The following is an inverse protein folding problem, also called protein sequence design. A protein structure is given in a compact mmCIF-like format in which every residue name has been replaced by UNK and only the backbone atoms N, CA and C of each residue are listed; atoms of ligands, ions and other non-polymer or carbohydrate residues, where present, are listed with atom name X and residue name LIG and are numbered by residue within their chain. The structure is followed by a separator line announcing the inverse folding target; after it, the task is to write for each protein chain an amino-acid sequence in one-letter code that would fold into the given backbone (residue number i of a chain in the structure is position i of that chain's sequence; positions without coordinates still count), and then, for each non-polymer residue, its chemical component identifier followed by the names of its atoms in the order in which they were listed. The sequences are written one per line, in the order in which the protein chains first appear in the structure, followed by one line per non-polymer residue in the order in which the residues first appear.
data_IF_881990580581
#
_entry.id   IF_881990580581
#
_cell.length_a   1.000
_cell.length_b   1.000
_cell.length_c   1.000
_cell.angle_alpha   90.00
_cell.angle_beta   90.00
_cell.angle_gamma   90.00
#
_symmetry.space_group_name_H-M   'P 1'
#
loop_
_entity.id
_entity.type
_entity.pdbx_description
1 polymer ?
#
# COMPACT_ATOMS: atom_id res chain seq x y z
N UNK A 1 23.39 34.02 -24.26
CA UNK A 1 23.56 32.96 -24.43
C UNK A 1 24.61 32.20 -23.82
N UNK A 2 24.67 31.81 -22.43
CA UNK A 2 25.34 30.99 -21.55
C UNK A 2 25.62 29.55 -22.00
N UNK A 3 26.79 29.40 -22.63
CA UNK A 3 27.08 28.02 -22.79
C UNK A 3 27.34 27.14 -21.77
N UNK A 4 26.53 26.54 -21.41
CA UNK A 4 26.41 25.21 -20.51
C UNK A 4 27.67 24.62 -20.74
N UNK A 5 28.33 24.59 -19.64
CA UNK A 5 30.09 24.05 -20.06
C UNK A 5 29.93 22.24 -19.52
N UNK A 6 30.48 21.26 -20.32
CA UNK A 6 30.58 20.25 -20.36
C UNK A 6 30.35 19.45 -18.98
N UNK A 7 31.37 20.28 -18.60
CA UNK A 7 31.25 19.98 -16.54
C UNK A 7 30.43 20.15 -16.17
N UNK A 8 29.56 21.02 -16.31
CA UNK A 8 28.26 21.34 -15.78
C UNK A 8 27.11 20.27 -15.84
N UNK A 9 26.68 19.24 -16.95
CA UNK A 9 26.36 18.59 -17.65
C UNK A 9 26.76 17.47 -17.00
N UNK A 10 27.63 16.91 -16.99
CA UNK A 10 28.44 15.76 -16.59
C UNK A 10 28.33 15.86 -15.08
N UNK A 11 27.88 17.16 -14.33
CA UNK A 11 27.49 16.78 -12.87
C UNK A 11 25.72 16.78 -12.31
N UNK A 12 25.24 17.31 -13.57
CA UNK A 12 23.71 17.41 -13.45
C UNK A 12 23.12 16.15 -14.16
N UNK A 13 23.82 15.27 -15.11
CA UNK A 13 23.84 14.00 -14.40
C UNK A 13 24.08 12.63 -13.93
N UNK A 14 25.38 13.06 -13.02
CA UNK A 14 25.66 12.39 -11.90
C UNK A 14 24.59 12.55 -10.32
N UNK A 15 24.21 13.69 -10.65
CA UNK A 15 23.11 14.15 -9.91
C UNK A 15 22.06 13.75 -9.98
N UNK A 16 21.54 13.79 -10.77
CA UNK A 16 20.61 13.56 -11.24
C UNK A 16 20.28 11.29 -11.22
N UNK A 17 21.31 10.96 -11.69
CA UNK A 17 21.33 9.34 -11.64
C UNK A 17 21.70 8.86 -9.58
N UNK A 18 22.13 9.82 -9.28
CA UNK A 18 22.14 9.58 -7.41
C UNK A 18 20.83 9.68 -7.20
N UNK A 19 20.08 10.85 -7.39
CA UNK A 19 19.16 11.06 -7.32
C UNK A 19 17.69 9.85 -7.09
N UNK A 20 18.44 9.25 -8.27
CA UNK A 20 16.77 8.07 -8.87
C UNK A 20 17.22 6.66 -8.19
N UNK A 21 18.66 7.16 -8.03
CA UNK A 21 19.26 5.41 -7.33
C UNK A 21 19.00 5.26 -5.45
N UNK A 22 18.81 6.82 -4.95
CA UNK A 22 18.31 6.93 -3.54
C UNK A 22 16.64 6.47 -3.94
N UNK A 23 16.00 7.04 -4.42
CA UNK A 23 14.18 7.15 -5.09
C UNK A 23 14.18 5.49 -5.04
N UNK A 24 15.20 4.90 -5.46
CA UNK A 24 15.09 3.24 -5.80
C UNK A 24 14.83 2.26 -4.43
N UNK A 25 16.09 2.64 -3.86
CA UNK A 25 16.28 2.40 -2.41
C UNK A 25 15.58 2.17 -1.14
N UNK A 26 14.70 3.97 -1.27
CA UNK A 26 13.46 4.12 -0.72
C UNK A 26 12.22 3.15 -1.24
N UNK A 27 12.03 2.84 -2.31
CA UNK A 27 10.97 2.20 -2.60
C UNK A 27 11.32 0.67 -2.24
N UNK A 28 12.82 0.12 -2.27
CA UNK A 28 12.55 -1.34 -1.34
C UNK A 28 12.58 -0.87 0.14
N UNK A 29 12.83 0.38 0.71
CA UNK A 29 12.19 0.58 2.02
C UNK A 29 11.16 0.40 2.63
N UNK A 30 10.41 1.69 1.71
CA UNK A 30 8.78 0.90 2.03
C UNK A 30 8.45 -0.51 1.37
N UNK A 31 8.45 -1.01 0.75
CA UNK A 31 8.47 -2.22 0.33
C UNK A 31 8.59 -3.06 1.86
N UNK A 32 9.71 -3.05 2.24
CA UNK A 32 10.42 -3.61 3.84
C UNK A 32 9.27 -2.95 4.30
N UNK A 33 8.80 -1.96 4.91
CA UNK A 33 7.81 -1.12 5.63
C UNK A 33 6.61 -2.33 5.65
N UNK A 34 6.00 -2.20 4.44
CA UNK A 34 5.13 -2.58 4.22
C UNK A 34 4.64 -3.80 4.88
N UNK A 35 5.27 -4.79 3.88
CA UNK A 35 5.62 -6.30 4.01
C UNK A 35 6.14 -6.88 5.43
N UNK A 36 7.04 -6.09 6.44
CA UNK A 36 7.25 -6.01 7.70
C UNK A 36 5.96 -5.96 8.48
N UNK A 37 5.11 -4.93 8.06
CA UNK A 37 3.81 -4.39 8.91
C UNK A 37 3.04 -6.00 9.54
N UNK A 38 2.61 -6.88 8.18
CA UNK A 38 1.92 -8.09 8.52
C UNK A 38 2.61 -9.04 9.46
N UNK A 39 3.84 -9.11 9.66
CA UNK A 39 4.53 -10.14 10.70
C UNK A 39 4.85 -9.34 11.75
N UNK A 40 4.95 -8.15 11.89
CA UNK A 40 4.94 -7.21 12.89
C UNK A 40 3.74 -7.18 13.81
N UNK A 41 2.72 -6.78 13.19
CA UNK A 41 1.40 -7.09 13.21
C UNK A 41 0.64 -8.30 14.35
N UNK A 42 0.99 -9.65 13.58
CA UNK A 42 0.70 -10.89 14.09
C UNK A 42 1.61 -11.91 14.79
N UNK A 43 2.87 -11.03 14.65
CA UNK A 43 3.93 -11.51 16.46
C UNK A 43 2.99 -10.22 17.17
N UNK A 44 2.99 -9.13 17.43
CA UNK A 44 1.86 -8.70 18.68
C UNK A 44 0.61 -9.17 18.99
N UNK A 45 0.01 -9.76 17.97
CA UNK A 45 -1.34 -10.67 18.45
C UNK A 45 -1.25 -11.71 19.08
N UNK A 46 0.05 -12.35 18.36
CA UNK A 46 0.31 -13.59 19.10
C UNK A 46 1.05 -13.27 20.76
N UNK A 47 1.54 -12.22 20.87
CA UNK A 47 2.07 -11.62 22.11
C UNK A 47 1.09 -10.99 23.05
N UNK A 48 -0.14 -10.82 22.66
CA UNK A 48 -0.77 -10.71 23.80
C UNK A 48 -1.59 -8.90 23.79
N UNK A 49 -1.21 -8.48 22.48
CA UNK A 49 -1.69 -7.32 21.75
C UNK A 49 -3.17 -7.40 21.60
N UNK A 50 -4.08 -7.15 21.33
CA UNK A 50 -5.69 -6.90 20.57
C UNK A 50 -5.39 -6.14 19.06
N UNK A 51 -5.97 -6.56 18.19
CA UNK A 51 -6.08 -5.74 16.93
C UNK A 51 -6.68 -4.24 17.50
N UNK A 52 -7.43 -4.71 18.71
CA UNK A 52 -8.05 -3.01 19.18
C UNK A 52 -7.05 -1.45 19.30
N UNK A 53 -5.87 -2.43 20.26
CA UNK A 53 -4.74 -1.75 20.83
C UNK A 53 -3.66 -0.86 19.48
N UNK A 54 -3.46 -2.43 18.77
CA UNK A 54 -2.77 -1.86 17.33
C UNK A 54 -3.44 -0.64 17.02
N UNK A 55 -4.86 -0.60 16.61
CA UNK A 55 -5.32 0.21 15.85
C UNK A 55 -5.09 1.69 16.48
N UNK A 56 -5.71 1.62 18.01
CA UNK A 56 -5.50 2.58 18.90
C UNK A 56 -4.12 3.75 18.24
N UNK A 57 -3.02 2.90 18.81
CA UNK A 57 -2.01 3.13 18.50
C UNK A 57 -1.55 3.95 17.21
N UNK A 58 -1.98 2.77 15.75
CA UNK A 58 -1.73 3.56 15.02
C UNK A 58 -2.16 4.56 14.63
N UNK A 59 -3.84 4.82 14.67
CA UNK A 59 -4.33 6.26 14.89
C UNK A 59 -4.16 7.50 15.56
N UNK A 60 -3.58 7.09 17.26
CA UNK A 60 -3.44 8.00 17.72
C UNK A 60 -2.02 8.95 17.18
N UNK A 61 -1.14 8.36 17.10
CA UNK A 61 0.20 8.46 16.44
C UNK A 61 -0.03 9.34 15.07
N UNK A 62 -0.58 8.20 14.37
CA UNK A 62 -0.38 9.37 13.18
C UNK A 62 -1.58 10.18 12.56
N UNK A 63 -2.78 10.00 13.15
CA UNK A 63 -3.87 11.14 13.47
C UNK A 63 -3.36 12.59 14.56
N UNK A 64 -2.61 12.22 15.48
CA UNK A 64 -1.97 13.73 15.70
C UNK A 64 -0.82 14.04 15.23
N UNK A 65 0.27 13.41 14.73
CA UNK A 65 1.24 13.94 14.16
C UNK A 65 0.96 14.67 12.67
N UNK A 66 -0.70 14.18 12.08
CA UNK A 66 -0.70 14.52 10.54
C UNK A 66 -1.97 15.74 11.21
N UNK A 67 -2.29 15.98 12.34
CA UNK A 67 -3.12 17.21 12.82
C UNK A 67 -3.00 18.30 11.99
N UNK A 68 -1.64 18.75 12.10
CA UNK A 68 -1.38 20.36 11.54
C UNK A 68 -1.64 20.28 9.60
N UNK A 69 -0.89 19.01 9.21
CA UNK A 69 -1.51 18.38 7.84
C UNK A 69 -3.17 18.94 7.47
N UNK A 70 -3.89 18.46 8.41
CA UNK A 70 -5.22 18.31 8.28
C UNK A 70 -5.89 19.87 8.29
N UNK A 71 -5.26 20.35 9.50
CA UNK A 71 -5.69 22.02 9.70
C UNK A 71 -5.91 23.24 8.75
N UNK A 72 -4.71 22.77 7.74
CA UNK A 72 -3.97 24.08 7.33
C UNK A 72 -5.10 24.17 5.90
N UNK A 73 -6.43 23.38 5.36
CA UNK A 73 -7.24 24.16 4.50
C UNK A 73 -8.48 24.61 5.40
N UNK A 74 -8.41 23.97 6.74
CA UNK A 74 -9.37 24.60 7.62
C UNK A 74 -10.45 23.30 8.32
N UNK A 75 -11.12 23.11 9.49
CA UNK A 75 -11.90 22.04 9.48
C UNK A 75 -12.83 22.28 9.10
N UNK A 76 -13.76 23.41 8.53
CA UNK A 76 -14.97 23.03 8.02
C UNK A 76 -14.97 22.18 6.43
N UNK A 77 -13.87 22.33 6.27
CA UNK A 77 -13.60 21.79 4.75
C UNK A 77 -12.57 20.35 4.57
N UNK A 78 -12.82 20.15 5.58
CA UNK A 78 -12.70 18.36 5.91
C UNK A 78 -10.78 18.39 5.47
N UNK A 79 -9.87 19.27 5.65
CA UNK A 79 -8.43 19.10 5.09
C UNK A 79 -8.34 19.47 3.41
N UNK A 80 -9.51 20.49 2.79
CA UNK A 80 -9.97 21.02 1.62
C UNK A 80 -10.31 20.21 0.55
N UNK A 81 -10.70 19.06 1.12
CA UNK A 81 -11.43 17.98 -0.21
C UNK A 81 -13.31 18.08 0.22
N UNK A 82 -13.71 18.45 1.52
CA UNK A 82 -15.11 17.93 1.92
C UNK A 82 -14.98 16.58 2.42
N UNK A 83 -16.02 16.94 3.57
CA UNK A 83 -16.85 16.04 4.55
C UNK A 83 -17.43 14.59 3.75
N UNK A 84 -17.74 14.57 2.55
CA UNK A 84 -18.22 13.87 2.03
C UNK A 84 -16.85 12.75 1.57
N UNK A 85 -16.60 14.02 0.44
CA UNK A 85 -15.20 12.64 0.30
C UNK A 85 -14.18 11.99 1.24
N UNK A 86 -13.90 12.98 2.19
CA UNK A 86 -13.21 12.52 3.24
C UNK A 86 -13.87 11.69 4.04
N UNK A 87 -15.08 10.93 4.24
CA UNK A 87 -15.71 9.89 4.72
C UNK A 87 -15.27 8.82 3.56
N UNK A 88 -15.45 8.49 2.47
CA UNK A 88 -15.12 7.72 1.61
C UNK A 88 -13.81 7.63 1.60
N UNK A 89 -12.76 8.51 1.32
CA UNK A 89 -11.27 8.29 2.30
C UNK A 89 -11.36 7.50 3.11
N UNK A 90 -12.10 7.83 3.92
CA UNK A 90 -11.38 7.37 6.18
C UNK A 90 -12.14 5.75 5.61
N UNK A 91 -13.25 5.39 4.66
CA UNK A 91 -13.81 4.41 4.68
C UNK A 91 -12.81 3.32 3.83
N UNK A 92 -12.34 3.74 2.94
CA UNK A 92 -11.48 2.87 2.17
C UNK A 92 -10.28 2.78 2.48
N UNK A 93 -9.50 3.80 3.26
CA UNK A 93 -8.01 3.53 4.02
C UNK A 93 -8.26 3.72 5.26
N UNK A 94 -8.99 4.12 6.28
CA UNK A 94 -9.21 4.68 7.70
C UNK A 94 -9.39 3.02 8.52
N UNK A 95 -10.07 3.64 9.71
CA UNK A 95 -10.45 2.51 10.81
C UNK A 95 -11.07 1.09 10.22
N UNK A 96 -12.06 1.48 9.48
CA UNK A 96 -12.40 -0.02 8.65
C UNK A 96 -11.70 -1.04 8.23
N UNK A 97 -11.05 -0.23 7.07
CA UNK A 97 -10.26 -1.31 6.68
C UNK A 97 -8.93 -1.64 7.42
N UNK A 98 -8.48 -0.99 8.10
CA UNK A 98 -7.14 -1.36 9.20
C UNK A 98 -8.05 -2.52 10.27
N UNK A 99 -9.17 -2.71 10.54
CA UNK A 99 -9.57 -3.27 11.50
C UNK A 99 -10.22 -4.95 10.71
N UNK A 100 -10.57 -4.63 9.13
CA UNK A 100 -10.55 -5.79 8.41
C UNK A 100 -9.02 -6.32 8.93
N UNK A 101 -7.77 -5.38 8.52
CA UNK A 101 -6.58 -6.20 8.20
C UNK A 101 -6.04 -6.52 9.80
N UNK A 102 -6.07 -5.79 10.81
CA UNK A 102 -5.65 -6.26 11.77
C UNK A 102 -6.39 -7.57 12.41
N UNK A 103 -7.96 -7.21 12.53
CA UNK A 103 -8.76 -9.09 12.33
C UNK A 103 -8.35 -10.10 11.66
N UNK A 104 -8.12 -9.96 10.84
CA UNK A 104 -7.51 -11.16 9.56
C UNK A 104 -6.17 -11.94 10.17
N UNK A 105 -5.22 -10.89 10.87
CA UNK A 105 -4.00 -11.31 11.19
C UNK A 105 -4.44 -11.88 12.42
N UNK A 106 -5.44 -12.05 13.38
CA UNK A 106 -5.34 -12.84 14.73
C UNK A 106 -6.25 -13.80 14.24
N UNK A 107 -6.61 -14.51 12.62
CA UNK A 107 -7.50 -15.72 12.70
C UNK A 107 -6.46 -16.33 11.39
N UNK A 108 -5.43 -15.44 11.08
CA UNK A 108 -5.20 -16.35 9.22
C UNK A 108 -2.97 -16.21 9.32
N UNK A 109 -2.47 -16.78 8.88
CA UNK A 109 -0.94 -16.18 9.08
C UNK A 109 -0.67 -15.19 8.27
N UNK A 110 -0.02 -14.42 8.53
CA UNK A 110 1.31 -12.99 7.76
C UNK A 110 1.18 -13.18 6.58
N UNK A 111 1.79 -14.34 5.98
CA UNK A 111 1.96 -14.88 4.86
C UNK A 111 0.48 -14.40 3.72
N UNK A 112 -1.00 -15.07 4.43
CA UNK A 112 -1.95 -14.49 3.74
C UNK A 112 -2.20 -13.08 3.68
N UNK A 113 -1.93 -12.21 4.35
CA UNK A 113 -2.44 -10.97 4.46
C UNK A 113 -1.60 -10.27 3.50
N UNK A 114 -0.29 -10.38 3.95
CA UNK A 114 0.85 -9.74 2.63
C UNK A 114 0.84 -10.21 1.34
N UNK A 115 -0.62 -11.35 0.88
CA UNK A 115 -0.79 -11.35 -0.16
C UNK A 115 -2.08 -11.32 -0.91
N UNK A 116 -2.92 -11.92 0.08
CA UNK A 116 -4.83 -11.73 -0.41
C UNK A 116 -4.79 -9.79 -0.37
N UNK A 117 -4.65 -9.22 0.64
CA UNK A 117 -4.94 -7.90 0.49
C UNK A 117 -4.63 -7.27 -0.90
N UNK A 118 -2.74 -7.01 -0.86
CA UNK A 118 -2.43 -6.79 -2.06
C UNK A 118 -2.42 -7.18 -3.02
N UNK A 119 -2.65 -7.97 -3.17
CA UNK A 119 -3.28 -8.58 -4.34
C UNK A 119 -4.68 -8.24 -5.28
N UNK A 120 -5.43 -8.37 -4.12
CA UNK A 120 -6.81 -7.79 -4.30
C UNK A 120 -6.60 -6.25 -5.16
N UNK A 121 -6.19 -5.20 -3.68
CA UNK A 121 -5.96 -4.24 -3.97
C UNK A 121 -5.63 -4.21 -5.43
N UNK A 122 -4.80 -4.27 -6.17
CA UNK A 122 -4.19 -4.86 -7.40
C UNK A 122 -5.26 -4.73 -8.61
N UNK A 123 -6.37 -5.80 -8.40
CA UNK A 123 -7.05 -6.15 -9.20
C UNK A 123 -8.37 -5.44 -9.35
N UNK A 124 -8.68 -4.86 -7.65
CA UNK A 124 -9.52 -3.46 -8.04
C UNK A 124 -8.77 -2.11 -8.77
N UNK A 125 -8.13 -1.90 -8.61
CA UNK A 125 -6.79 -0.76 -9.00
C UNK A 125 -7.08 -1.26 -10.77
N UNK A 126 -6.73 -2.12 -11.28
CA UNK A 126 -7.16 -2.78 -12.80
C UNK A 126 -8.30 -2.59 -13.18
N UNK A 127 -9.41 -3.27 -12.67
CA UNK A 127 -10.86 -3.01 -12.81
C UNK A 127 -11.67 -1.90 -12.52
N UNK A 128 -11.14 -1.02 -11.77
CA UNK A 128 -11.55 0.73 -11.47
C UNK A 128 -10.70 1.35 -12.45
N UNK A 129 -9.32 1.30 -12.93
CA UNK A 129 -8.80 1.85 -14.00
C UNK A 129 -9.70 1.77 -15.70
N UNK A 130 -9.74 0.87 -15.64
CA UNK A 130 -10.64 0.29 -16.90
C UNK A 130 -11.77 1.10 -16.93
N UNK A 131 -12.71 0.94 -15.72
CA UNK A 131 -14.32 1.04 -15.61
C UNK A 131 -14.32 2.85 -15.84
N UNK A 132 -13.40 3.18 -14.98
CA UNK A 132 -13.72 4.92 -14.31
C UNK A 132 -12.92 5.57 -15.48
N UNK A 133 -11.38 5.42 -15.90
CA UNK A 133 -10.74 5.92 -16.63
C UNK A 133 -10.54 5.73 -18.02
N UNK A 134 -10.92 4.50 -18.22
CA UNK A 134 -10.92 3.95 -19.79
C UNK A 134 -9.84 3.46 -20.38
N UNK A 135 -9.01 2.69 -19.17
CA UNK A 135 -7.67 2.29 -19.58
C UNK A 135 -7.55 1.01 -20.19
N UNK A 136 -6.75 1.08 -21.43
CA UNK A 136 -6.96 -0.32 -22.30
C UNK A 136 -6.46 -1.39 -21.58
N UNK A 137 -7.33 -2.15 -21.98
CA UNK A 137 -7.45 -3.97 -21.39
C UNK A 137 -6.42 -4.50 -22.39
N UNK A 138 -5.30 -4.95 -21.88
CA UNK A 138 -4.24 -5.45 -22.89
C UNK A 138 -4.04 -6.47 -22.04
N UNK A 139 -3.43 -8.08 -23.18
CA UNK A 139 -3.86 -9.15 -23.24
C UNK A 139 -2.62 -9.34 -22.45
N UNK A 140 -1.35 -8.93 -21.68
CA UNK A 140 -0.71 -8.90 -20.68
C UNK A 140 -1.20 -8.67 -19.06
N UNK A 141 -2.31 -7.38 -19.13
CA UNK A 141 -3.42 -7.61 -18.19
C UNK A 141 -3.92 -8.49 -17.54
N UNK A 142 -4.39 -8.91 -18.73
CA UNK A 142 -5.74 -10.11 -18.19
C UNK A 142 -4.74 -11.17 -17.77
N UNK A 143 -3.78 -11.67 -18.27
CA UNK A 143 -2.75 -12.53 -18.02
C UNK A 143 -2.68 -12.55 -16.73
N UNK A 144 -1.69 -11.41 -16.20
CA UNK A 144 -1.95 -11.43 -14.78
C UNK A 144 -2.70 -10.96 -13.48
N UNK A 145 -4.11 -10.85 -14.25
CA UNK A 145 -5.03 -11.02 -13.56
C UNK A 145 -5.70 -12.34 -13.28
N UNK A 146 -5.52 -13.29 -14.46
CA UNK A 146 -5.56 -14.76 -14.38
C UNK A 146 -4.68 -15.13 -13.77
N UNK A 147 -3.64 -15.06 -12.93
CA UNK A 147 -2.40 -15.35 -12.79
C UNK A 147 -2.81 -14.90 -11.20
N UNK A 148 -3.28 -13.33 -10.64
CA UNK A 148 -3.70 -13.56 -9.72
C UNK A 148 -5.14 -14.50 -8.95
N UNK A 149 -5.93 -14.28 -9.56
CA UNK A 149 -6.93 -15.17 -9.30
C UNK A 149 -6.67 -16.74 -8.87
N UNK A 150 -5.92 -17.41 -9.85
CA UNK A 150 -5.51 -18.34 -9.63
C UNK A 150 -4.66 -19.10 -8.42
N UNK A 151 -3.74 -17.54 -8.22
CA UNK A 151 -3.51 -17.75 -6.55
C UNK A 151 -3.90 -17.38 -5.80
N UNK A 152 -5.38 -16.96 -5.54
CA UNK A 152 -6.10 -16.48 -4.83
C UNK A 152 -6.93 -17.69 -4.63
N UNK A 153 -7.11 -18.47 -5.49
CA UNK A 153 -7.98 -20.20 -4.81
C UNK A 153 -7.08 -20.93 -4.85
N UNK A 154 -5.68 -20.69 -4.72
CA UNK A 154 -5.00 -22.18 -4.65
C UNK A 154 -4.84 -21.35 -2.69
N UNK A 155 -4.79 -20.17 -2.73
CA UNK A 155 -4.30 -19.78 -1.10
C UNK A 155 -5.82 -20.36 -0.24
N UNK A 156 -6.93 -20.05 -0.66
CA UNK A 156 -8.23 -20.48 -0.76
C UNK A 156 -8.68 -21.82 -0.58
N UNK A 157 -8.84 -22.84 -1.43
CA UNK A 157 -8.25 -24.06 -1.38
C UNK A 157 -7.67 -24.77 0.03
N UNK A 158 -5.86 -24.35 -0.15
CA UNK A 158 -5.07 -24.66 0.92
C UNK A 158 -5.49 -23.98 2.58
N UNK A 159 -6.01 -23.18 2.50
CA UNK A 159 -6.84 -22.83 3.75
C UNK A 159 -8.31 -23.77 4.12
N UNK A 160 -8.85 -24.32 2.87
CA UNK A 160 -10.00 -24.87 3.00
C UNK A 160 -9.75 -26.68 3.35
N UNK A 161 -8.66 -26.78 2.81
CA UNK A 161 -8.11 -28.22 2.80
C UNK A 161 -7.66 -28.84 4.58
N UNK A 162 -7.18 -27.78 5.12
CA UNK A 162 -6.53 -27.65 6.50
C UNK A 162 -7.66 -27.51 7.38
N UNK A 163 -8.58 -27.51 6.91
CA UNK A 163 -9.76 -26.02 7.67
C UNK A 163 -9.30 -26.29 8.74
N UNK A 164 -9.08 -24.70 9.25
CA UNK A 164 -9.64 -24.32 10.38
C UNK A 164 -10.53 -22.94 9.42
N UNK A 165 -11.93 -23.22 10.05
CA UNK A 165 -13.06 -22.06 9.54
C UNK A 165 -12.78 -20.76 9.87
N UNK A 166 -11.79 -20.73 10.80
CA UNK A 166 -10.96 -19.77 11.75
C UNK A 166 -10.20 -18.84 10.42
N UNK A 167 -9.36 -19.76 9.94
CA UNK A 167 -8.12 -19.41 8.54
C UNK A 167 -9.25 -18.68 7.28
N UNK A 168 -10.03 -19.13 7.18
CA UNK A 168 -10.75 -18.70 5.96
C UNK A 168 -11.73 -17.81 6.41
N UNK A 169 -12.31 -17.23 7.45
CA UNK A 169 -12.17 -16.02 8.04
C UNK A 169 -11.59 -15.41 7.97
N UNK A 170 -10.29 -15.17 8.64
CA UNK A 170 -9.17 -14.55 8.09
C UNK A 170 -8.92 -14.15 6.37
N UNK A 171 -8.71 -14.95 5.91
CA UNK A 171 -8.76 -14.63 4.63
C UNK A 171 -10.13 -13.80 3.63
N UNK A 172 -11.30 -13.99 4.39
CA UNK A 172 -12.21 -12.94 4.20
C UNK A 172 -11.96 -11.71 4.36
N UNK A 173 -11.32 -11.62 5.85
CA UNK A 173 -11.40 -10.00 6.04
C UNK A 173 -9.91 -9.32 5.12
N UNK A 174 -8.89 -10.18 4.74
CA UNK A 174 -7.93 -9.46 3.95
C UNK A 174 -8.95 -9.49 2.62
N UNK A 175 -9.50 -10.33 1.63
CA UNK A 175 -10.64 -9.65 0.74
C UNK A 175 -11.07 -8.56 0.72
N UNK A 176 -11.73 -8.61 1.87
CA UNK A 176 -12.35 -6.84 2.74
C UNK A 176 -11.40 -6.14 2.61
N UNK A 177 -9.86 -6.13 2.71
CA UNK A 177 -8.97 -4.94 2.94
C UNK A 177 -8.65 -5.22 1.54
N UNK A 178 -8.45 -5.72 1.06
CA UNK A 178 -8.38 -5.49 -0.64
C UNK A 178 -9.28 -4.84 -1.46
N UNK A 179 -10.71 -5.31 -0.97
CA UNK A 179 -11.45 -4.15 -1.62
C UNK A 179 -11.58 -2.60 -1.20
N UNK A 180 -11.79 -2.45 0.17
CA UNK A 180 -11.57 -1.33 0.96
C UNK A 180 -10.10 -0.77 0.21
N UNK A 181 -9.01 -0.75 0.27
CA UNK A 181 -8.29 0.16 0.11
C UNK A 181 -7.71 0.20 -1.42
N UNK A 182 -8.18 -1.04 -1.95
CA UNK A 182 -8.57 -0.72 -3.61
C UNK A 182 -9.08 0.62 -4.07
N UNK A 183 -9.63 0.64 -3.45
CA UNK A 183 -10.91 2.07 -3.79
C UNK A 183 -10.27 3.45 -3.71
N UNK A 184 -9.50 3.58 -2.80
CA UNK A 184 -8.35 4.48 -2.15
C UNK A 184 -7.60 5.17 -3.15
N UNK A 185 -6.69 4.87 -3.78
CA UNK A 185 -5.98 5.24 -5.04
C UNK A 185 -6.85 5.81 -6.10
N UNK A 186 -7.78 5.14 -6.28
CA UNK A 186 -8.92 5.52 -7.62
C UNK A 186 -9.87 6.49 -6.92
N UNK A 187 -9.88 6.93 -5.97
CA UNK A 187 -10.39 8.13 -5.36
C UNK A 187 -9.52 9.62 -5.24
N UNK A 188 -8.78 9.23 -4.59
CA UNK A 188 -7.37 9.71 -4.97
C UNK A 188 -7.16 10.56 -6.53
N UNK A 189 -7.53 9.86 -7.58
CA UNK A 189 -7.09 9.58 -8.71
C UNK A 189 -8.17 11.12 -9.61
N UNK A 190 -9.25 10.34 -8.86
CA UNK A 190 -10.91 10.55 -9.32
C UNK A 190 -10.69 12.53 -8.89
N UNK A 191 -10.45 12.20 -7.77
CA UNK A 191 -11.13 13.92 -6.77
C UNK A 191 -9.38 14.68 -6.52
N UNK A 192 -8.39 14.29 -7.66
CA UNK A 192 -6.96 15.14 -7.50
C UNK A 192 -6.76 15.65 -5.97
N UNK A 193 -6.84 14.78 -4.93
CA UNK A 193 -6.37 14.60 -4.08
C UNK A 193 -4.89 14.18 -3.60
N UNK A 194 -4.31 15.55 -3.23
CA UNK A 194 -2.49 15.00 -2.96
C UNK A 194 -2.53 13.74 -2.22
N UNK A 195 -1.69 12.71 -1.99
CA UNK A 195 -1.21 11.85 -0.94
C UNK A 195 -1.06 12.38 0.26
N UNK A 196 -0.31 12.93 1.10
CA UNK A 196 0.06 13.43 2.24
C UNK A 196 -1.10 14.14 2.58
N UNK A 197 -2.19 15.01 1.77
CA UNK A 197 -3.67 15.42 2.07
C UNK A 197 -4.58 14.11 2.64
N UNK A 198 -4.80 13.25 1.56
CA UNK A 198 -5.30 11.74 1.72
C UNK A 198 -5.49 11.33 2.97
N UNK A 199 -3.82 11.24 3.37
CA UNK A 199 -3.49 10.42 4.55
C UNK A 199 -3.78 11.15 6.00
N UNK A 200 -3.63 12.30 5.80
CA UNK A 200 -3.80 12.94 7.01
C UNK A 200 -5.44 12.84 7.52
N UNK A 201 -5.96 13.21 6.39
CA UNK A 201 -7.58 13.27 6.35
C UNK A 201 -7.78 11.96 6.72
N UNK A 202 -7.34 10.48 6.32
CA UNK A 202 -8.00 9.52 6.66
C UNK A 202 -7.16 9.29 7.84
N UNK A 203 -6.49 9.22 8.50
CA UNK A 203 -5.47 9.31 9.79
C UNK A 203 -6.38 10.13 11.15
N UNK A 204 -6.56 11.61 10.68
CA UNK A 204 -7.38 12.42 11.44
C UNK A 204 -8.87 11.80 11.93
N UNK A 205 -9.84 11.64 10.64
CA UNK A 205 -10.84 10.85 10.45
C UNK A 205 -10.86 9.44 11.70
N UNK A 206 -10.14 9.15 11.53
CA UNK A 206 -9.43 7.47 12.16
C UNK A 206 -9.49 8.18 13.58
N UNK A 207 -9.66 9.12 14.33
CA UNK A 207 -9.07 9.43 15.52
C UNK A 207 -10.80 9.40 16.10
N UNK A 208 -11.72 9.41 15.57
CA UNK A 208 -12.98 8.43 16.11
C UNK A 208 -13.10 7.50 16.66
N UNK A 209 -12.11 6.73 15.92
CA UNK A 209 -11.85 5.69 17.00
C UNK A 209 -11.36 5.01 18.10
N UNK A 210 -10.94 6.15 18.87
CA UNK A 210 -9.94 6.24 20.32
C UNK A 210 -11.60 6.30 20.88
N UNK A 211 -12.19 6.79 21.09
CA UNK A 211 -13.03 7.10 21.99
C UNK A 211 -13.79 5.51 22.23
N UNK A 212 -14.08 5.12 20.83
CA UNK A 212 -15.05 3.63 20.72
C UNK A 212 -13.60 2.72 21.53
N UNK A 213 -12.67 2.68 21.79
CA UNK A 213 -11.46 1.77 21.95
C UNK A 213 -11.40 2.40 23.86
N UNK A 214 -11.28 3.37 24.04
CA UNK A 214 -11.15 4.05 25.40
C UNK A 214 -12.29 3.37 26.03
N UNK A 215 -13.62 2.71 25.53
CA UNK A 215 -14.98 2.89 26.22
C UNK A 215 -15.31 1.60 26.00
N UNK A 216 -14.78 0.92 25.32
CA UNK A 216 -14.68 -0.83 24.92
C UNK A 216 -14.02 -1.62 24.86
N UNK A 217 -12.93 -1.90 24.68
CA UNK A 217 -11.60 -2.28 24.74
C UNK A 217 -10.01 -2.06 25.16
N UNK A 218 -10.23 -0.97 26.01
CA UNK A 218 -9.48 -0.48 26.61
C UNK A 218 -8.90 -1.31 28.32
N UNK A 219 -7.48 -2.06 28.26
CA UNK A 219 -7.14 -2.96 29.25
C UNK A 219 -6.46 -2.37 30.46
N UNK A 220 -6.47 -1.32 30.38
CA UNK A 220 -5.15 -0.64 31.32
C UNK A 220 -3.90 -0.27 30.21
N UNK A 221 -3.30 0.65 30.93
CA UNK A 221 -1.47 0.72 30.26
C UNK A 221 -0.59 -0.79 30.82
N UNK A 222 -1.59 -1.69 31.77
CA UNK A 222 -0.21 -2.73 31.52
C UNK A 222 -0.49 -3.87 30.79
N UNK A 223 -1.17 -3.79 29.57
CA UNK A 223 -1.01 -4.81 28.44
C UNK A 223 0.09 -5.30 28.00
N UNK A 224 1.32 -4.68 27.76
CA UNK A 224 2.34 -4.52 27.81
C UNK A 224 3.59 -3.47 28.06
N UNK A 225 4.62 -4.21 28.11
CA UNK A 225 6.09 -3.17 28.60
C UNK A 225 5.71 -1.78 28.24
N UNK A 226 5.72 -0.59 28.48
CA UNK A 226 5.80 1.02 27.33
C UNK A 226 6.10 1.10 26.23
N UNK A 227 7.65 0.19 26.05
CA UNK A 227 8.84 0.07 25.14
C UNK A 227 8.12 -0.54 24.34
N UNK A 228 6.94 -1.57 24.40
CA UNK A 228 6.31 -2.47 23.17
C UNK A 228 5.46 -1.40 22.61
N UNK A 229 4.69 -0.93 23.80
CA UNK A 229 3.57 -0.07 23.29
C UNK A 229 4.23 1.32 22.04
N UNK A 230 5.34 1.37 22.67
CA UNK A 230 6.24 2.41 21.62
C UNK A 230 6.76 1.91 20.94
N UNK A 231 6.96 0.99 20.41
CA UNK A 231 7.51 0.54 19.35
C UNK A 231 6.66 -0.32 18.12
N UNK A 232 5.31 -0.59 18.83
CA UNK A 232 4.35 -1.08 17.47
C UNK A 232 3.79 0.13 17.14
N UNK A 233 3.49 1.52 18.34
CA UNK A 233 3.22 2.92 17.61
C UNK A 233 3.81 3.35 16.49
N UNK A 234 5.01 3.49 17.27
CA UNK A 234 6.33 3.61 15.96
C UNK A 234 6.19 2.93 14.56
N UNK A 235 5.92 1.52 14.81
CA UNK A 235 6.23 0.93 13.39
C UNK A 235 4.37 1.48 12.30
N UNK A 236 3.36 1.70 13.65
CA UNK A 236 2.27 1.80 12.89
C UNK A 236 2.06 3.18 12.38
N UNK A 237 2.13 4.06 13.12
CA UNK A 237 1.75 5.27 12.95
C UNK A 237 2.41 5.64 12.11
N UNK A 238 3.84 6.01 12.61
CA UNK A 238 4.89 6.26 12.01
C UNK A 238 5.94 5.91 10.54
N UNK A 239 5.92 4.52 10.98
CA UNK A 239 6.50 3.96 9.75
C UNK A 239 5.92 3.80 8.27
N UNK A 240 4.55 2.80 9.09
CA UNK A 240 3.45 2.52 7.79
C UNK A 240 2.96 3.55 7.28
N UNK A 241 2.50 4.79 8.08
CA UNK A 241 1.69 5.43 7.73
C UNK A 241 2.39 7.19 7.30
N UNK A 242 3.39 7.69 7.77
CA UNK A 242 4.75 9.16 7.57
C UNK A 242 5.30 8.78 6.40
N UNK A 243 6.43 7.42 7.13
CA UNK A 243 7.55 7.55 6.46
C UNK A 243 7.32 6.52 5.12
N UNK A 244 6.18 5.56 5.29
CA UNK A 244 5.95 4.65 3.56
C UNK A 244 5.07 5.79 2.81
N UNK A 245 4.31 6.36 2.99
CA UNK A 245 3.67 7.54 1.93
C UNK A 245 4.66 8.41 1.64
N UNK A 246 5.49 9.37 2.55
CA UNK A 246 6.27 10.31 2.17
C UNK A 246 7.42 9.80 1.06
N UNK A 247 8.14 8.11 1.44
CA UNK A 247 9.07 7.91 0.41
C UNK A 247 8.58 7.47 -0.33
N UNK A 248 6.78 6.66 -0.33
CA UNK A 248 6.09 6.22 -2.09
C UNK A 248 6.36 7.35 -2.99
N UNK A 249 5.63 8.73 -2.17
CA UNK A 249 5.27 9.93 -3.14
C UNK A 249 6.26 10.59 -3.69
N UNK A 250 7.22 10.98 -2.66
CA UNK A 250 8.49 11.05 -3.41
C UNK A 250 9.26 10.36 -4.53
N UNK A 251 9.37 9.38 -4.21
CA UNK A 251 10.03 8.05 -5.21
C UNK A 251 8.97 8.36 -6.26
N UNK A 252 7.52 8.44 -6.31
CA UNK A 252 6.97 8.71 -7.48
C UNK A 252 7.23 10.01 -8.49
N UNK A 253 7.63 10.79 -7.61
CA UNK A 253 7.96 12.03 -8.46
C UNK A 253 9.60 11.81 -9.21
N UNK A 254 10.31 11.33 -7.97
CA UNK A 254 11.70 10.79 -8.94
C UNK A 254 11.58 9.99 -9.91
N UNK A 255 10.91 9.24 -10.09
CA UNK A 255 11.43 7.41 -10.78
C UNK A 255 9.96 7.76 -11.78
N UNK A 256 8.83 8.26 -11.63
CA UNK A 256 7.63 8.52 -11.99
C UNK A 256 7.09 7.12 -12.16
N UNK A 257 5.35 7.59 -12.18
CA UNK A 257 4.45 6.68 -11.49
C UNK A 257 4.48 4.98 -11.97
N UNK A 258 5.10 4.67 -13.63
CA UNK A 258 5.33 3.54 -14.40
C UNK A 258 6.28 2.28 -13.44
N UNK A 259 7.21 3.46 -13.06
CA UNK A 259 8.63 2.66 -12.43
C UNK A 259 8.29 2.13 -10.82
N UNK A 260 7.76 2.92 -10.40
CA UNK A 260 6.87 2.77 -8.57
C UNK A 260 5.92 1.77 -8.70
N UNK A 261 5.03 1.49 -9.80
CA UNK A 261 3.95 0.98 -9.71
C UNK A 261 4.81 -0.76 -9.72
N UNK A 262 6.18 -0.80 -9.97
CA UNK A 262 6.68 -1.94 -9.97
C UNK A 262 6.95 -2.86 -8.99
N UNK A 263 7.18 -2.03 -7.49
CA UNK A 263 7.42 -2.34 -6.52
C UNK A 263 6.27 -3.18 -5.62
N UNK A 264 5.11 -2.79 -5.77
CA UNK A 264 3.96 -3.22 -5.01
C UNK A 264 4.27 -4.90 -4.52
N UNK A 265 4.33 -5.70 -5.77
CA UNK A 265 4.26 -7.17 -6.05
C UNK A 265 5.49 -7.45 -4.93
N UNK A 266 6.76 -6.49 -4.27
CA UNK A 266 7.51 -7.22 -3.55
C UNK A 266 7.36 -7.56 -2.02
N UNK A 267 5.86 -6.88 -1.71
CA UNK A 267 5.45 -6.68 -0.55
C UNK A 267 5.31 -7.97 0.31
N UNK A 268 4.19 -9.03 -0.71
CA UNK A 268 3.88 -9.95 -0.57
C UNK A 268 5.14 -11.04 -0.39
N UNK A 269 6.46 -10.81 -0.73
CA UNK A 269 7.30 -11.62 -1.33
C UNK A 269 8.17 -10.70 0.13
N UNK A 270 8.00 -9.85 0.74
CA UNK A 270 8.93 -9.62 1.90
C UNK A 270 8.40 -10.18 3.29
N UNK A 271 6.60 -9.97 3.13
CA UNK A 271 5.94 -10.64 4.19
C UNK A 271 6.03 -11.79 4.25
N UNK A 272 6.12 -12.81 3.56
CA UNK A 272 6.52 -14.04 3.25
C UNK A 272 7.77 -14.53 4.23
N UNK A 273 8.83 -13.61 3.28
CA UNK A 273 10.11 -14.27 3.86
C UNK A 273 10.39 -13.61 5.16
N UNK A 274 9.37 -12.46 5.88
CA UNK A 274 9.99 -12.60 7.26
C UNK A 274 9.18 -13.33 8.33
N UNK A 275 7.61 -13.71 7.73
CA UNK A 275 6.81 -14.56 8.49
C UNK A 275 7.43 -16.07 9.01
N UNK A 276 8.52 -16.54 8.07
CA UNK A 276 9.68 -17.84 8.39
C UNK A 276 9.68 -17.61 9.65
N UNK A 277 11.10 -16.72 10.06
CA UNK A 277 11.59 -16.85 11.11
C UNK A 277 11.41 -15.94 12.25
N UNK A 278 10.64 -15.37 11.73
CA UNK A 278 10.08 -14.15 12.98
C UNK A 278 8.41 -15.13 13.80
N UNK A 279 8.06 -15.49 13.25
CA UNK A 279 6.88 -16.32 13.56
C UNK A 279 6.65 -17.30 13.85
N UNK A 280 7.61 -18.30 12.71
CA UNK A 280 7.75 -20.03 12.23
C UNK A 280 6.73 -20.67 11.67
N UNK A 281 5.92 -19.52 10.89
CA UNK A 281 5.41 -19.54 9.67
C UNK A 281 5.60 -20.13 8.44
N UNK A 282 5.80 -21.37 8.27
CA UNK A 282 6.22 -22.42 7.09
C UNK A 282 4.98 -22.43 6.24
N UNK A 283 4.81 -22.13 4.85
CA UNK A 283 3.34 -21.95 4.04
C UNK A 283 3.75 -23.39 3.14
N UNK A 284 2.87 -24.12 3.30
CA UNK A 284 2.60 -25.39 2.32
C UNK A 284 2.69 -25.31 1.06
N UNK A 285 2.61 -26.58 0.70
CA UNK A 285 3.27 -25.92 -0.88
C UNK A 285 1.96 -25.46 -1.81
N UNK A 286 0.81 -25.99 -1.97
CA UNK A 286 -0.04 -24.89 -2.38
C UNK A 286 -0.11 -23.37 -1.83
N UNK A 287 -0.23 -23.18 -0.94
CA UNK A 287 -0.01 -21.57 -0.54
C UNK A 287 1.37 -21.59 -1.04
N UNK A 288 2.35 -22.13 -1.12
CA UNK A 288 3.85 -21.28 -1.61
C UNK A 288 3.14 -20.98 -3.14
N UNK A 289 2.76 -22.07 -3.78
CA UNK A 289 2.26 -21.97 -5.36
C UNK A 289 1.04 -20.86 -5.48
N UNK A 290 0.40 -20.90 -4.79
CA UNK A 290 -0.65 -19.82 -4.76
C UNK A 290 0.25 -17.92 -5.01
N UNK A 291 1.15 -18.35 -3.63
CA UNK A 291 1.88 -16.87 -3.36
C UNK A 291 2.89 -16.45 -5.04
N UNK A 292 3.10 -17.21 -5.08
CA UNK A 292 3.92 -17.29 -6.41
C UNK A 292 3.24 -17.01 -7.90
N UNK A 293 2.13 -17.42 -7.94
CA UNK A 293 1.31 -17.46 -9.18
C UNK A 293 0.22 -15.72 -8.71
N UNK A 294 0.09 -14.98 -7.56
CA UNK A 294 -0.14 -13.87 -7.23
C UNK A 294 1.06 -12.79 -7.28
N UNK A 295 2.36 -13.56 -7.09
CA UNK A 295 3.61 -12.30 -7.32
C UNK A 295 3.78 -12.18 -9.02
N UNK A 296 3.44 -13.80 -9.35
CA UNK A 296 4.17 -13.31 -10.81
C UNK A 296 2.80 -12.81 -11.98
N UNK A 297 1.53 -12.77 -11.51
CA UNK A 297 0.80 -12.24 -12.03
C UNK A 297 0.41 -10.55 -11.79
N UNK A 298 0.85 -10.26 -10.34
CA UNK A 298 0.95 -8.62 -9.91
C UNK A 298 2.12 -8.70 -10.89
N UNK A 299 3.41 -8.97 -10.85
CA UNK A 299 4.61 -8.48 -12.00
C UNK A 299 3.85 -8.50 -13.54
N UNK A 300 3.17 -9.83 -13.97
CA UNK A 300 2.58 -9.49 -15.32
C UNK A 300 1.84 -8.38 -15.58
N UNK A 301 0.98 -7.83 -14.84
CA UNK A 301 0.05 -7.31 -14.91
C UNK A 301 0.68 -5.65 -15.00
N UNK A 302 1.86 -5.51 -13.99
CA UNK A 302 2.23 -3.86 -13.58
C UNK A 302 3.58 -3.63 -14.87
N UNK A 303 3.62 -4.45 -15.91
CA UNK A 303 4.83 -4.83 -16.57
C UNK A 303 4.38 -4.05 -18.53
N UNK A 304 4.74 -2.47 -17.78
CA UNK A 304 4.03 -1.82 -18.89
C UNK A 304 5.49 -1.83 -20.05
N UNK A 305 4.90 -1.78 -21.45
CA UNK A 305 5.97 -1.06 -22.15
C UNK A 305 6.14 0.26 -22.35
N UNK A 306 7.21 0.81 -22.14
CA UNK A 306 7.88 2.25 -22.22
C UNK A 306 7.04 3.04 -23.11
N UNK A 307 6.69 3.98 -23.30
CA UNK A 307 5.58 4.53 -23.97
C UNK A 307 6.45 5.02 -25.15
N UNK A 308 5.83 4.49 -26.56
CA UNK A 308 6.59 4.67 -27.99
C UNK A 308 6.89 6.09 -27.65
N UNK A 309 7.96 6.76 -27.58
CA UNK A 309 8.00 8.22 -27.75
C UNK A 309 7.65 8.49 -29.50
N UNK A 310 6.49 9.75 -29.07
CA UNK A 310 6.09 10.11 -30.34
C UNK A 310 7.05 10.39 -31.43
N UNK A 311 7.15 9.77 -32.38
CA UNK A 311 8.19 9.52 -33.63
C UNK A 311 8.52 11.50 -34.03
N UNK A 312 9.23 11.88 -33.89
CA UNK A 312 9.59 13.35 -34.49
C UNK A 312 8.91 13.41 -35.66
N UNK A 313 7.80 14.26 -35.84
CA UNK A 313 7.39 14.17 -37.00
C UNK A 313 7.94 15.21 -38.25
N UNK A 314 8.57 14.52 -38.63
CA UNK A 314 9.59 15.43 -39.58
C UNK A 314 9.33 16.14 -40.09
N UNK A 315 9.06 17.51 -39.87
CA UNK A 315 9.25 18.92 -40.30
C UNK A 315 9.31 18.61 -41.92
N UNK A 316 8.63 19.00 -42.81
CA UNK A 316 8.46 18.61 -43.95
C UNK A 316 9.74 19.94 -44.76
N UNK A 317 10.78 19.41 -45.32
CA UNK A 317 11.58 20.77 -45.82
C UNK A 317 11.11 21.32 -46.86
N UNK A 318 10.71 22.06 -46.78
CA UNK A 318 9.94 23.10 -48.02
C UNK A 318 11.01 24.04 -48.34
N UNK A 319 12.59 23.47 -48.93
CA UNK A 319 13.09 23.97 -49.74
C UNK A 319 13.06 23.64 -51.11
N UNK A 320 11.77 23.90 -51.57
CA UNK A 320 11.85 23.85 -53.03
C UNK A 320 10.66 24.79 -53.63
N UNK A 321 10.92 25.68 -53.58
CA UNK A 321 10.08 27.13 -54.27
C UNK A 321 11.02 28.40 -54.92
N UNK A 322 11.35 28.04 -56.11
CA UNK A 322 11.49 28.83 -56.49
C UNK A 322 10.68 30.09 -57.26
#
# INVERSE_FOLDING_TARGET
MDQITPAALLETDARTRRRKRLAALGMLLAVLIYGSNFVISRHAVLNGLTQHDLMALRFAIAGVLLLPVFLRPGLASCGGVGWKRGFWLTLSSGFPMTYLMLTGLTMAPAAHGATIGPGTVTMIGIIGSVAMFGAALTGRLMIGVAGVLAGLLCLGIAGSAGANATTLRGDLCFLGVGLLWGFYPLLIQLWKVDGLRATAIVSVLSLVYLPIYFLFYFRGFDVAPWWVLALHGFNQGVLNVIVGLWVWGWAAHVLGPSVVGRFPPLIPVTGTLLAIPVLGEIPSSLQLAGIVLIIGGLFVASWRKPARKPGHQQVPDDRNGK
#
